data_IF_460249075366
#
_entry.id   IF_460249075366
#
_cell.length_a   1.000
_cell.length_b   1.000
_cell.length_c   1.000
_cell.angle_alpha   90.00
_cell.angle_beta   90.00
_cell.angle_gamma   90.00
#
_symmetry.space_group_name_H-M   'P 1'
#
loop_
_entity.id
_entity.type
_entity.pdbx_description
1 polymer ?
#
# COMPACT_ATOMS: atom_id res chain seq x y z
N UNK A 1 -7.06 -29.09 -35.83
CA UNK A 1 -6.50 -27.97 -37.24
C UNK A 1 -8.06 -27.11 -36.65
N UNK A 2 -8.19 -25.77 -36.67
CA UNK A 2 -9.05 -24.75 -36.39
C UNK A 2 -9.85 -25.23 -37.70
N UNK A 3 -11.09 -25.39 -37.86
CA UNK A 3 -11.94 -25.41 -39.07
C UNK A 3 -13.46 -24.57 -38.89
N UNK A 4 -13.43 -23.82 -40.02
CA UNK A 4 -14.49 -23.27 -40.25
C UNK A 4 -15.38 -23.43 -41.62
N UNK A 5 -16.06 -24.48 -41.38
CA UNK A 5 -16.84 -24.56 -42.56
C UNK A 5 -17.92 -24.04 -43.27
N UNK A 6 -18.89 -23.53 -43.84
CA UNK A 6 -20.05 -23.21 -44.15
C UNK A 6 -20.86 -24.17 -43.69
N UNK A 7 -21.84 -24.18 -42.90
CA UNK A 7 -22.94 -24.88 -42.96
C UNK A 7 -23.72 -25.35 -43.91
N UNK A 8 -23.25 -26.23 -44.48
CA UNK A 8 -24.51 -27.15 -45.63
C UNK A 8 -25.68 -26.89 -45.39
N UNK A 9 -26.82 -25.85 -45.78
CA UNK A 9 -28.18 -26.71 -45.74
C UNK A 9 -28.58 -28.19 -45.79
N UNK A 10 -29.28 -28.80 -44.87
CA UNK A 10 -29.14 -29.42 -45.24
C UNK A 10 -30.22 -29.61 -46.34
N UNK A 11 -30.01 -30.42 -47.49
CA UNK A 11 -30.65 -30.54 -48.47
C UNK A 11 -31.98 -31.49 -47.87
N UNK A 12 -33.07 -30.86 -47.88
CA UNK A 12 -34.47 -30.88 -47.68
C UNK A 12 -34.83 -32.03 -48.81
N UNK A 13 -34.42 -33.54 -48.74
CA UNK A 13 -35.32 -34.83 -49.44
C UNK A 13 -36.56 -34.50 -49.67
N UNK A 14 -36.89 -33.82 -50.69
CA UNK A 14 -38.58 -34.40 -51.18
C UNK A 14 -39.24 -35.10 -50.88
N UNK A 15 -39.97 -35.04 -49.81
CA UNK A 15 -41.21 -35.73 -49.82
C UNK A 15 -42.47 -35.47 -49.88
N UNK A 16 -43.85 -34.81 -50.15
CA UNK A 16 -44.78 -34.18 -50.39
C UNK A 16 -45.62 -33.73 -48.79
N UNK A 17 -46.51 -32.84 -48.58
CA UNK A 17 -46.43 -32.43 -46.86
C UNK A 17 -48.31 -33.54 -46.67
N UNK A 18 -48.02 -34.35 -45.51
CA UNK A 18 -49.70 -34.72 -45.34
C UNK A 18 -49.83 -33.77 -43.87
N UNK A 19 -50.89 -33.29 -44.24
CA UNK A 19 -51.62 -32.13 -43.28
C UNK A 19 -51.32 -31.62 -41.82
N UNK A 20 -51.69 -30.24 -41.73
CA UNK A 20 -51.32 -29.62 -40.96
C UNK A 20 -51.97 -29.74 -39.17
N UNK A 21 -50.41 -29.83 -38.47
CA UNK A 21 -50.86 -29.48 -36.98
C UNK A 21 -50.03 -28.38 -36.49
N UNK A 22 -50.65 -27.27 -36.08
CA UNK A 22 -49.71 -26.08 -35.36
C UNK A 22 -49.33 -26.17 -34.30
N UNK A 23 -47.51 -27.12 -34.12
CA UNK A 23 -46.77 -27.48 -33.02
C UNK A 23 -45.41 -26.54 -33.42
N UNK A 24 -45.66 -25.30 -32.39
CA UNK A 24 -44.36 -24.17 -32.91
C UNK A 24 -43.05 -24.78 -32.23
N UNK A 25 -42.42 -25.90 -33.62
CA UNK A 25 -40.81 -26.56 -33.15
C UNK A 25 -39.59 -25.18 -32.50
N UNK A 26 -39.17 -25.00 -31.47
CA UNK A 26 -37.93 -24.71 -31.73
C UNK A 26 -37.18 -24.28 -32.60
N UNK A 27 -37.59 -22.89 -33.49
CA UNK A 27 -36.05 -22.50 -34.51
C UNK A 27 -34.87 -23.21 -33.83
N UNK A 28 -34.49 -24.23 -34.50
CA UNK A 28 -33.00 -24.30 -34.24
C UNK A 28 -32.27 -23.09 -34.98
N UNK A 29 -31.43 -22.09 -34.42
CA UNK A 29 -30.62 -21.09 -34.86
C UNK A 29 -29.55 -21.76 -35.80
N UNK A 30 -30.10 -22.26 -37.18
CA UNK A 30 -28.55 -22.74 -37.80
C UNK A 30 -27.56 -21.59 -38.04
N UNK A 31 -26.62 -21.90 -37.65
CA UNK A 31 -25.62 -20.79 -38.07
C UNK A 31 -25.22 -21.36 -38.83
N UNK A 32 -25.09 -20.18 -39.75
CA UNK A 32 -24.03 -20.46 -41.03
C UNK A 32 -23.11 -20.77 -41.79
N UNK A 33 -22.10 -21.21 -39.89
CA UNK A 33 -20.68 -21.46 -40.20
C UNK A 33 -21.23 -22.71 -38.71
N UNK A 34 -20.08 -23.42 -39.61
CA UNK A 34 -19.57 -24.53 -38.29
C UNK A 34 -18.39 -24.92 -37.96
N UNK A 35 -18.36 -24.49 -36.97
CA UNK A 35 -16.90 -24.40 -36.38
C UNK A 35 -16.46 -25.64 -35.23
N UNK A 36 -15.03 -26.23 -35.75
CA UNK A 36 -14.18 -27.66 -35.04
C UNK A 36 -13.31 -26.62 -34.88
N UNK A 37 -13.05 -26.84 -33.59
CA UNK A 37 -11.95 -26.46 -32.58
C UNK A 37 -11.70 -27.79 -31.86
N UNK A 38 -9.93 -28.02 -32.11
CA UNK A 38 -9.17 -28.98 -31.45
C UNK A 38 -9.64 -29.30 -29.66
N UNK A 39 -9.40 -30.68 -29.89
CA UNK A 39 -9.54 -30.79 -28.14
C UNK A 39 -9.18 -29.92 -27.28
N UNK A 40 -7.81 -30.28 -27.29
CA UNK A 40 -6.83 -29.10 -26.74
C UNK A 40 -7.62 -27.55 -26.24
N UNK A 41 -8.07 -26.83 -27.20
CA UNK A 41 -8.86 -25.65 -26.52
C UNK A 41 -10.40 -25.40 -26.52
N UNK A 42 -10.62 -26.85 -26.56
CA UNK A 42 -12.40 -26.89 -25.78
C UNK A 42 -12.33 -26.52 -24.62
N UNK A 43 -13.48 -26.01 -24.09
CA UNK A 43 -13.62 -26.06 -22.42
C UNK A 43 -13.50 -24.63 -21.87
N UNK A 44 -13.48 -24.44 -20.62
CA UNK A 44 -13.06 -22.88 -19.64
C UNK A 44 -11.58 -23.31 -19.41
N UNK A 45 -11.30 -22.23 -19.72
CA UNK A 45 -9.80 -22.09 -18.61
C UNK A 45 -9.66 -20.37 -18.08
N UNK A 46 -8.80 -20.64 -16.82
CA UNK A 46 -8.66 -19.02 -16.38
C UNK A 46 -7.07 -19.22 -15.66
N UNK A 47 -6.69 -18.42 -15.47
CA UNK A 47 -5.35 -17.78 -14.54
C UNK A 47 -6.10 -18.15 -13.33
N UNK A 48 -5.42 -18.42 -12.09
CA UNK A 48 -6.01 -18.05 -11.11
C UNK A 48 -4.52 -17.82 -10.27
N UNK A 49 -4.77 -16.41 -9.42
CA UNK A 49 -3.55 -15.76 -9.00
C UNK A 49 -4.03 -15.84 -7.61
N UNK A 50 -3.04 -16.30 -6.75
CA UNK A 50 -3.34 -16.44 -4.86
C UNK A 50 -2.66 -16.33 -3.92
N UNK A 51 -2.45 -15.73 -3.14
CA UNK A 51 -1.40 -15.03 -2.40
C UNK A 51 -1.79 -16.01 -1.19
N UNK A 52 -0.79 -16.83 -0.77
CA UNK A 52 -0.53 -17.38 0.48
C UNK A 52 0.57 -17.05 1.78
N UNK A 53 0.04 -17.04 3.27
CA UNK A 53 0.87 -17.40 3.89
C UNK A 53 0.56 -18.39 4.89
N UNK A 54 1.53 -19.16 4.68
CA UNK A 54 1.50 -20.46 5.78
C UNK A 54 0.41 -21.71 5.82
N UNK A 55 0.35 -21.61 4.66
CA UNK A 55 -0.95 -22.21 3.54
C UNK A 55 -2.09 -21.98 4.20
N UNK A 56 -2.25 -20.47 4.77
CA UNK A 56 -3.73 -19.73 4.31
C UNK A 56 -3.79 -18.82 2.89
N UNK A 57 -5.15 -18.74 2.66
CA UNK A 57 -5.35 -18.08 0.92
C UNK A 57 -5.30 -16.33 1.84
N UNK A 58 -4.45 -15.46 1.42
CA UNK A 58 -4.31 -14.25 1.53
C UNK A 58 -5.60 -13.18 0.81
N UNK A 59 -5.26 -13.41 -0.74
CA UNK A 59 -6.10 -13.25 -1.72
C UNK A 59 -6.02 -14.15 -2.41
N UNK A 60 -7.25 -13.86 -3.34
CA UNK A 60 -7.19 -14.64 -4.61
C UNK A 60 -7.57 -13.47 -5.86
N UNK A 61 -7.13 -13.96 -6.90
CA UNK A 61 -7.77 -12.64 -8.49
C UNK A 61 -7.70 -13.89 -9.60
N UNK A 62 -8.65 -13.63 -10.55
CA UNK A 62 -8.99 -14.55 -11.71
C UNK A 62 -8.56 -13.57 -12.54
N UNK A 63 -7.93 -13.95 -13.75
CA UNK A 63 -7.44 -13.43 -14.96
C UNK A 63 -7.83 -14.03 -16.17
N UNK A 64 -9.16 -13.40 -16.89
CA UNK A 64 -9.59 -14.14 -17.96
C UNK A 64 -9.74 -12.89 -19.37
N UNK A 65 -9.57 -13.37 -20.41
CA UNK A 65 -9.91 -12.37 -21.48
C UNK A 65 -10.48 -11.99 -21.70
N UNK A 66 -11.83 -11.69 -20.93
CA UNK A 66 -13.40 -10.68 -21.32
C UNK A 66 -13.77 -10.76 -20.07
N UNK A 67 -13.76 -11.00 -19.15
CA UNK A 67 -14.70 -10.56 -18.02
C UNK A 67 -15.99 -12.00 -18.07
N UNK A 68 -15.66 -12.99 -19.12
CA UNK A 68 -16.45 -13.93 -19.65
C UNK A 68 -16.57 -14.56 -18.11
N UNK A 69 -18.50 -14.74 -18.13
CA UNK A 69 -19.02 -15.20 -16.73
C UNK A 69 -18.56 -17.04 -17.57
N UNK A 70 -17.85 -17.99 -16.74
CA UNK A 70 -18.09 -19.06 -17.08
C UNK A 70 -18.71 -19.71 -17.75
N UNK A 71 -19.63 -19.50 -19.15
CA UNK A 71 -20.64 -20.26 -19.40
C UNK A 71 -20.22 -21.41 -19.89
N UNK A 72 -20.98 -22.26 -19.12
CA UNK A 72 -21.04 -23.91 -19.01
C UNK A 72 -21.16 -24.21 -20.61
N UNK A 73 -20.34 -25.30 -21.13
CA UNK A 73 -20.16 -25.54 -22.27
C UNK A 73 -21.70 -26.18 -23.11
N UNK A 74 -22.51 -25.49 -23.34
CA UNK A 74 -23.68 -26.42 -24.09
C UNK A 74 -23.10 -26.40 -25.30
N UNK A 75 -23.90 -27.27 -25.98
CA UNK A 75 -23.34 -27.61 -27.53
C UNK A 75 -24.44 -27.01 -28.31
N UNK A 76 -25.12 -26.13 -27.89
CA UNK A 76 -26.22 -25.11 -29.34
C UNK A 76 -25.43 -23.79 -28.75
N UNK A 77 -24.51 -23.39 -28.48
CA UNK A 77 -23.42 -22.48 -28.36
C UNK A 77 -23.02 -21.88 -30.25
N UNK A 78 -23.59 -20.53 -30.29
CA UNK A 78 -23.49 -19.91 -31.28
C UNK A 78 -21.44 -19.92 -31.53
N UNK A 79 -21.59 -20.32 -33.09
CA UNK A 79 -19.98 -20.55 -33.28
C UNK A 79 -19.31 -19.36 -32.96
N UNK A 80 -19.34 -18.08 -32.93
CA UNK A 80 -18.58 -16.59 -32.46
C UNK A 80 -18.20 -16.79 -30.51
N UNK A 81 -18.90 -17.58 -29.84
CA UNK A 81 -18.97 -18.23 -28.67
C UNK A 81 -17.73 -18.72 -28.48
N UNK A 82 -18.05 -19.93 -28.95
CA UNK A 82 -17.22 -21.19 -29.14
C UNK A 82 -15.87 -20.58 -29.85
N UNK A 83 -15.80 -19.60 -30.64
CA UNK A 83 -14.53 -19.21 -30.94
C UNK A 83 -13.72 -18.58 -29.95
N UNK A 84 -14.54 -17.41 -29.46
CA UNK A 84 -14.61 -16.83 -27.94
C UNK A 84 -13.54 -17.34 -26.91
N UNK A 85 -14.36 -18.74 -26.59
CA UNK A 85 -13.77 -19.40 -25.74
C UNK A 85 -12.52 -20.48 -26.10
N UNK A 86 -12.51 -20.86 -27.39
CA UNK A 86 -10.95 -20.88 -27.63
C UNK A 86 -10.04 -20.41 -27.43
N UNK A 87 -10.31 -18.87 -27.87
CA UNK A 87 -9.35 -17.78 -27.76
C UNK A 87 -8.90 -17.84 -26.72
N UNK A 88 -9.91 -17.62 -25.33
CA UNK A 88 -9.44 -17.78 -24.25
C UNK A 88 -8.85 -18.72 -23.77
N UNK A 89 -9.14 -20.26 -24.12
CA UNK A 89 -8.10 -21.13 -23.65
C UNK A 89 -6.73 -21.14 -24.26
N UNK A 90 -6.82 -20.27 -25.58
CA UNK A 90 -4.93 -20.14 -25.86
C UNK A 90 -4.33 -19.19 -25.03
N UNK A 91 -5.28 -17.52 -25.21
CA UNK A 91 -4.69 -16.89 -24.33
C UNK A 91 -4.10 -17.39 -22.60
N UNK A 92 -5.19 -18.39 -22.16
CA UNK A 92 -4.59 -18.51 -20.95
C UNK A 92 -3.10 -19.49 -20.91
N UNK A 93 -3.40 -20.35 -21.68
CA UNK A 93 -2.15 -20.93 -22.30
C UNK A 93 -1.12 -20.52 -22.52
N UNK A 94 -1.28 -19.81 -22.97
CA UNK A 94 0.17 -19.03 -23.97
C UNK A 94 1.04 -18.02 -22.48
N UNK A 95 0.07 -17.26 -21.63
CA UNK A 95 0.39 -16.35 -20.80
C UNK A 95 1.22 -17.36 -19.61
N UNK A 96 0.41 -18.40 -19.58
CA UNK A 96 1.03 -19.25 -18.37
C UNK A 96 1.74 -19.71 -19.18
N UNK A 97 2.63 -20.21 -19.83
CA UNK A 97 3.50 -20.65 -20.55
C UNK A 97 4.85 -19.51 -20.77
N UNK A 98 4.40 -18.40 -21.13
CA UNK A 98 4.97 -17.30 -20.90
C UNK A 98 6.23 -17.15 -19.64
N UNK A 99 4.70 -17.04 -18.64
CA UNK A 99 5.01 -16.81 -17.46
C UNK A 99 6.25 -17.73 -16.47
N UNK A 100 5.80 -19.19 -16.86
CA UNK A 100 6.65 -20.14 -16.66
C UNK A 100 7.81 -20.28 -16.87
N UNK A 101 8.41 -20.07 -18.57
CA UNK A 101 9.28 -19.81 -19.21
C UNK A 101 10.34 -18.07 -18.06
N UNK A 102 9.90 -17.12 -17.98
CA UNK A 102 10.46 -16.24 -17.06
C UNK A 102 10.79 -16.83 -16.12
N UNK A 103 9.65 -17.82 -15.02
CA UNK A 103 10.27 -17.63 -13.59
C UNK A 103 11.36 -18.80 -13.53
N UNK A 104 11.51 -19.54 -14.31
CA UNK A 104 12.63 -20.16 -14.53
C UNK A 104 13.79 -19.35 -14.99
N UNK A 105 13.76 -18.15 -15.57
CA UNK A 105 14.92 -17.57 -16.08
C UNK A 105 15.17 -16.35 -14.58
N UNK A 106 14.25 -15.92 -13.98
CA UNK A 106 14.71 -14.82 -13.27
C UNK A 106 15.62 -15.52 -11.69
N UNK A 107 16.59 -14.45 -11.29
CA UNK A 107 17.25 -14.94 -10.82
C UNK A 107 16.86 -14.03 -8.98
N UNK A 108 16.23 -14.79 -8.65
CA UNK A 108 15.45 -14.68 -7.10
C UNK A 108 16.36 -15.10 -5.81
N UNK A 109 16.11 -14.62 -4.63
CA UNK A 109 17.01 -15.11 -3.88
C UNK A 109 16.48 -16.13 -2.94
N UNK A 110 14.87 -16.25 -3.08
CA UNK A 110 14.34 -17.72 -3.42
C UNK A 110 13.44 -18.15 -4.67
N UNK A 111 14.18 -19.18 -5.37
CA UNK A 111 14.07 -19.36 -6.79
C UNK A 111 12.51 -19.70 -6.92
N UNK A 112 12.05 -19.13 -7.92
CA UNK A 112 11.06 -19.40 -8.21
C UNK A 112 10.34 -21.32 -9.15
N UNK A 113 9.37 -21.61 -8.09
CA UNK A 113 9.16 -22.72 -8.80
C UNK A 113 8.02 -23.09 -9.90
N UNK A 114 8.07 -24.10 -10.58
CA UNK A 114 7.55 -24.14 -11.11
C UNK A 114 6.88 -25.56 -11.05
N UNK A 115 5.23 -26.35 -11.33
CA UNK A 115 4.81 -27.59 -11.04
C UNK A 115 3.97 -27.63 -12.01
N UNK A 116 3.80 -28.61 -13.02
CA UNK A 116 2.74 -28.49 -13.69
C UNK A 116 1.70 -27.39 -13.99
N UNK A 117 0.67 -27.42 -13.89
CA UNK A 117 -0.12 -25.97 -13.74
C UNK A 117 0.00 -24.59 -12.90
N UNK A 118 1.27 -24.91 -11.81
CA UNK A 118 1.55 -24.32 -11.55
C UNK A 118 2.78 -23.45 -10.88
N UNK A 119 2.97 -21.79 -10.52
CA UNK A 119 4.01 -21.48 -10.63
C UNK A 119 3.89 -20.61 -9.19
N UNK A 120 5.10 -21.11 -8.34
CA UNK A 120 5.47 -20.23 -6.72
C UNK A 120 5.77 -19.31 -7.12
N UNK A 121 6.29 -18.37 -6.67
CA UNK A 121 6.98 -16.95 -6.40
C UNK A 121 7.17 -16.75 -5.11
N UNK A 122 8.04 -15.94 -4.15
CA UNK A 122 8.26 -15.15 -3.13
C UNK A 122 7.93 -13.94 -3.50
N UNK A 123 6.90 -12.88 -2.17
CA UNK A 123 6.56 -11.89 -2.57
C UNK A 123 7.14 -11.28 -1.19
N UNK A 124 6.64 -11.55 -0.54
CA UNK A 124 7.91 -11.10 0.95
C UNK A 124 7.65 -12.19 1.25
N UNK A 125 8.89 -12.22 2.86
CA UNK A 125 8.82 -13.08 3.56
C UNK A 125 7.41 -13.97 4.28
N UNK A 126 7.84 -15.12 4.07
CA UNK A 126 6.61 -15.89 4.61
C UNK A 126 5.21 -15.76 3.93
N UNK A 127 4.89 -14.71 2.13
CA UNK A 127 4.46 -14.60 1.51
C UNK A 127 4.61 -15.03 0.00
N UNK A 128 3.50 -16.14 -0.06
CA UNK A 128 3.90 -16.94 -1.73
C UNK A 128 2.78 -16.45 -2.49
N UNK A 129 3.28 -15.98 -3.63
CA UNK A 129 2.49 -16.27 -5.04
C UNK A 129 1.80 -17.22 -5.54
N UNK A 130 1.11 -17.65 -5.90
CA UNK A 130 0.84 -18.74 -6.90
C UNK A 130 -0.03 -18.42 -7.92
N UNK A 131 0.14 -18.83 -8.86
CA UNK A 131 -0.41 -18.64 -10.28
C UNK A 131 -0.47 -19.82 -10.87
N UNK A 132 -1.79 -20.19 -10.69
CA UNK A 132 -2.67 -21.89 -11.33
C UNK A 132 -3.04 -21.35 -12.53
N UNK A 133 -3.10 -22.27 -13.74
CA UNK A 133 -3.79 -22.63 -14.94
C UNK A 133 -4.66 -23.25 -14.79
N UNK A 134 -5.68 -22.96 -14.51
CA UNK A 134 -7.08 -23.73 -14.24
C UNK A 134 -8.03 -24.01 -15.83
N UNK A 135 -8.25 -25.21 -16.09
CA UNK A 135 -8.54 -25.88 -18.04
C UNK A 135 -9.51 -26.84 -17.29
N UNK A 136 -10.71 -26.53 -17.73
CA UNK A 136 -11.83 -27.80 -17.24
C UNK A 136 -12.64 -28.24 -18.57
N UNK A 137 -12.74 -29.40 -18.72
CA UNK A 137 -13.35 -29.72 -19.96
C UNK A 137 -14.66 -30.53 -19.77
N UNK A 138 -15.80 -30.30 -20.32
CA UNK A 138 -17.28 -30.69 -20.24
C UNK A 138 -17.06 -32.60 -19.84
N UNK A 139 -16.26 -33.10 -20.32
CA UNK A 139 -16.03 -34.87 -20.23
C UNK A 139 -15.65 -34.92 -18.52
N UNK A 140 -15.14 -34.23 -18.06
CA UNK A 140 -14.89 -34.77 -16.40
C UNK A 140 -16.28 -34.73 -15.56
N UNK A 141 -16.69 -35.33 -16.27
CA UNK A 141 -17.96 -35.98 -14.51
C UNK A 141 -17.33 -37.42 -14.01
N UNK A 142 -16.49 -37.59 -12.67
CA UNK A 142 -16.23 -38.56 -12.13
C UNK A 142 -14.85 -38.82 -12.00
N UNK A 143 -14.05 -37.96 -11.42
CA UNK A 143 -13.46 -38.56 -10.40
C UNK A 143 -12.18 -37.48 -9.73
N UNK A 144 -12.40 -36.20 -8.83
CA UNK A 144 -11.51 -35.69 -8.02
C UNK A 144 -13.11 -35.31 -6.56
N UNK A 145 -13.63 -36.10 -6.28
CA UNK A 145 -14.05 -35.93 -4.86
C UNK A 145 -12.93 -35.28 -4.04
N UNK A 146 -12.07 -34.25 -4.23
CA UNK A 146 -11.63 -33.29 -2.96
C UNK A 146 -12.45 -32.44 -2.51
N UNK A 147 -12.94 -32.87 -1.76
CA UNK A 147 -13.21 -31.60 -0.84
C UNK A 147 -13.87 -30.23 -1.11
N UNK A 148 -15.24 -29.30 -1.30
CA UNK A 148 -14.85 -28.08 -1.38
C UNK A 148 -14.00 -27.32 -0.18
N UNK A 149 -13.34 -26.81 -1.31
CA UNK A 149 -12.16 -25.86 -0.12
C UNK A 149 -12.41 -25.34 0.64
N UNK A 150 -12.20 -24.96 1.55
CA UNK A 150 -12.85 -24.19 3.23
C UNK A 150 -12.65 -22.97 2.47
N UNK A 151 -13.52 -22.56 2.40
CA UNK A 151 -14.19 -20.64 2.82
C UNK A 151 -12.84 -19.91 1.42
N UNK A 152 -14.00 -19.68 0.43
CA UNK A 152 -13.10 -18.93 -0.82
C UNK A 152 -12.65 -17.68 0.28
N UNK A 153 -11.30 -17.76 -0.15
CA UNK A 153 -10.59 -16.19 -0.01
C UNK A 153 -11.24 -15.30 -0.66
N UNK A 154 -11.02 -14.08 0.12
CA UNK A 154 -11.95 -13.19 -0.50
C UNK A 154 -11.83 -12.62 -1.69
N UNK A 155 -12.32 -12.62 -2.72
CA UNK A 155 -11.70 -12.43 -3.89
C UNK A 155 -11.46 -10.88 -4.02
N UNK A 156 -10.31 -10.62 -4.50
CA UNK A 156 -9.77 -9.44 -4.51
C UNK A 156 -9.70 -8.25 -6.05
N UNK A 157 -10.79 -7.90 -5.79
CA UNK A 157 -11.01 -7.29 -7.49
C UNK A 157 -9.73 -5.57 -7.44
N UNK A 158 -9.33 -5.12 -6.65
CA UNK A 158 -8.11 -3.82 -6.30
C UNK A 158 -7.37 -5.12 -7.23
N UNK A 159 -6.42 -6.22 -6.71
CA UNK A 159 -5.14 -7.12 -7.28
C UNK A 159 -6.04 -7.16 -8.62
N UNK A 160 -6.85 -7.79 -9.15
CA UNK A 160 -7.58 -8.51 -10.28
C UNK A 160 -7.19 -6.93 -11.21
N UNK A 161 -7.74 -5.84 -11.35
CA UNK A 161 -8.13 -5.25 -12.24
C UNK A 161 -7.02 -4.65 -12.19
N UNK A 162 -5.95 -4.05 -11.24
CA UNK A 162 -4.22 -3.99 -11.57
C UNK A 162 -3.52 -5.01 -12.27
N UNK A 163 -3.64 -6.36 -12.49
CA UNK A 163 -3.65 -7.05 -13.17
C UNK A 163 -4.21 -7.38 -14.75
N UNK A 164 -4.90 -6.86 -14.90
CA UNK A 164 -5.92 -6.87 -16.15
C UNK A 164 -4.89 -5.70 -17.17
N UNK A 165 -4.95 -4.60 -16.15
CA UNK A 165 -4.52 -3.23 -16.90
C UNK A 165 -3.24 -3.47 -17.12
N UNK A 166 -1.98 -3.87 -16.66
CA UNK A 166 -1.09 -4.76 -16.68
C UNK A 166 -0.83 -5.52 -18.13
N UNK A 167 -1.69 -6.65 -18.23
CA UNK A 167 -1.84 -7.35 -18.82
C UNK A 167 -2.16 -6.51 -20.74
N UNK A 168 -3.11 -5.79 -20.56
CA UNK A 168 -3.37 -4.51 -21.10
C UNK A 168 -2.32 -3.98 -22.06
N UNK A 169 -1.50 -3.13 -21.21
CA UNK A 169 -0.22 -2.57 -21.55
C UNK A 169 0.67 -3.40 -22.25
N UNK A 170 1.00 -4.44 -21.62
CA UNK A 170 1.48 -5.60 -22.13
C UNK A 170 1.44 -5.82 -23.74
N UNK A 171 0.48 -5.90 -24.17
CA UNK A 171 -0.83 -6.24 -25.56
C UNK A 171 -0.18 -4.98 -26.24
N UNK A 172 -0.73 -4.15 -25.88
CA UNK A 172 -0.76 -2.82 -26.59
C UNK A 172 0.73 -2.70 -26.95
N UNK A 173 1.56 -3.09 -26.23
CA UNK A 173 3.01 -2.81 -26.55
C UNK A 173 3.85 -3.76 -27.36
N UNK A 174 3.11 -4.98 -27.80
CA UNK A 174 3.75 -5.79 -28.11
C UNK A 174 2.53 -6.01 -29.60
N UNK A 175 1.63 -5.45 -29.83
CA UNK A 175 1.13 -4.71 -31.03
C UNK A 175 1.81 -3.49 -31.38
N UNK A 176 1.73 -2.76 -30.47
CA UNK A 176 2.04 -0.96 -31.22
C UNK A 176 3.63 -0.82 -30.90
N UNK A 177 4.44 -1.61 -32.10
CA UNK A 177 6.01 -1.23 -31.72
C UNK A 177 6.43 -0.06 -32.44
N UNK A 178 6.83 1.22 -31.66
CA UNK A 178 8.09 2.35 -32.62
C UNK A 178 8.17 1.84 -33.99
N UNK A 179 7.51 3.03 -34.38
CA UNK A 179 7.50 2.88 -35.78
C UNK A 179 9.25 2.81 -36.61
N UNK A 180 9.99 2.03 -37.12
CA UNK A 180 11.63 2.33 -37.64
C UNK A 180 11.52 3.36 -38.07
N UNK A 181 13.13 4.63 -37.76
CA UNK A 181 12.87 5.28 -38.23
C UNK A 181 13.30 5.23 -39.94
N UNK A 182 12.83 6.23 -40.67
CA UNK A 182 13.16 6.53 -41.88
C UNK A 182 14.79 6.72 -41.76
N UNK A 183 15.54 6.19 -42.72
CA UNK A 183 17.12 6.59 -43.12
C UNK A 183 17.41 7.55 -43.69
N UNK A 184 16.09 8.27 -43.98
CA UNK A 184 16.09 9.54 -44.71
C UNK A 184 15.63 11.12 -44.10
N UNK A 185 15.51 10.83 -43.05
CA UNK A 185 14.78 12.33 -42.18
C UNK A 185 16.17 12.54 -41.76
N UNK A 186 15.81 14.27 -42.27
CA UNK A 186 16.20 15.08 -41.91
C UNK A 186 16.99 15.13 -40.29
N UNK A 187 18.19 15.76 -40.40
CA UNK A 187 19.13 15.89 -39.08
C UNK A 187 18.12 16.43 -38.01
N UNK A 188 17.67 15.62 -37.20
CA UNK A 188 17.03 15.48 -36.05
C UNK A 188 17.53 15.62 -34.90
N UNK A 189 16.89 15.36 -33.82
CA UNK A 189 17.78 15.52 -32.55
C UNK A 189 18.22 14.35 -32.69
N UNK A 190 19.85 14.34 -32.04
CA UNK A 190 20.54 13.16 -31.95
C UNK A 190 19.91 11.83 -31.18
N UNK A 191 20.08 10.51 -31.74
CA UNK A 191 19.54 9.08 -30.83
C UNK A 191 19.21 9.17 -29.74
N UNK A 192 20.47 9.79 -28.79
CA UNK A 192 20.85 9.89 -27.62
C UNK A 192 19.16 11.21 -27.18
N UNK A 193 18.92 12.21 -27.71
CA UNK A 193 18.33 13.40 -27.33
C UNK A 193 16.54 12.51 -27.86
N UNK A 194 16.53 11.69 -28.93
CA UNK A 194 15.05 11.25 -28.85
C UNK A 194 15.01 9.91 -27.84
N UNK A 195 16.31 9.51 -27.39
CA UNK A 195 15.94 7.96 -26.17
C UNK A 195 15.58 8.98 -25.21
N UNK A 196 16.12 10.11 -24.22
CA UNK A 196 15.77 10.97 -23.25
C UNK A 196 14.05 11.63 -23.65
N UNK A 197 13.68 10.97 -24.75
CA UNK A 197 11.97 11.90 -25.22
C UNK A 197 11.77 13.13 -24.40
N UNK A 198 10.57 13.23 -24.31
CA UNK A 198 9.96 14.39 -24.05
C UNK A 198 9.80 15.22 -22.48
N UNK A 199 10.76 14.22 -21.58
CA UNK A 199 11.36 14.04 -20.09
C UNK A 199 12.19 14.32 -19.98
N UNK A 200 13.23 14.75 -20.71
CA UNK A 200 14.78 14.91 -20.73
C UNK A 200 15.63 13.81 -20.21
N UNK A 201 15.33 13.21 -20.42
CA UNK A 201 16.09 11.34 -19.40
C UNK A 201 17.20 11.48 -19.41
N UNK A 202 18.01 11.49 -18.35
CA UNK A 202 19.23 11.70 -17.85
C UNK A 202 20.20 10.06 -18.44
N UNK A 203 21.30 10.20 -18.59
CA UNK A 203 22.13 8.94 -19.03
C UNK A 203 21.61 7.94 -18.29
N UNK A 204 21.54 7.83 -16.69
CA UNK A 204 21.23 6.63 -15.66
C UNK A 204 19.93 5.96 -15.79
N UNK A 205 18.91 7.12 -16.09
CA UNK A 205 17.28 6.73 -16.28
C UNK A 205 17.24 5.74 -17.44
N UNK A 206 18.04 6.18 -18.76
CA UNK A 206 17.79 5.98 -20.06
C UNK A 206 18.38 4.33 -19.81
N UNK A 207 19.60 3.78 -19.04
CA UNK A 207 20.20 2.66 -18.83
C UNK A 207 19.15 1.95 -17.59
N UNK A 208 18.30 2.20 -17.15
CA UNK A 208 17.49 1.65 -16.32
C UNK A 208 16.18 1.08 -17.24
N UNK A 209 15.84 2.34 -18.13
CA UNK A 209 14.79 2.50 -19.23
C UNK A 209 15.53 0.76 -20.37
N UNK A 210 16.31 0.47 -20.39
CA UNK A 210 16.80 -0.39 -21.17
C UNK A 210 16.86 -1.86 -20.30
N UNK A 211 16.97 -1.74 -18.66
CA UNK A 211 16.38 -3.10 -18.25
C UNK A 211 14.97 -3.49 -18.77
N UNK A 212 14.32 -4.13 -19.27
CA UNK A 212 13.14 -5.04 -20.15
C UNK A 212 12.85 -5.76 -18.71
N UNK A 213 11.75 -5.64 -17.66
CA UNK A 213 11.24 -6.24 -16.84
C UNK A 213 10.55 -7.26 -17.47
N UNK A 214 10.72 -8.67 -17.06
CA UNK A 214 9.78 -9.46 -17.32
C UNK A 214 8.06 -9.25 -17.15
N UNK A 215 7.41 -9.82 -17.55
CA UNK A 215 5.68 -9.77 -16.69
C UNK A 215 5.58 -10.52 -15.19
N UNK A 216 5.98 -11.56 -15.66
CA UNK A 216 6.44 -11.88 -13.90
C UNK A 216 6.65 -11.06 -12.79
N UNK A 217 8.28 -10.10 -13.34
CA UNK A 217 8.56 -9.60 -12.22
C UNK A 217 7.80 -8.61 -11.99
N UNK A 218 6.55 -7.81 -12.93
CA UNK A 218 5.56 -7.11 -13.07
C UNK A 218 5.30 -7.15 -11.66
N UNK A 219 4.25 -8.47 -12.34
CA UNK A 219 2.92 -9.22 -11.11
C UNK A 219 3.45 -9.04 -10.04
N UNK A 220 4.99 -9.98 -9.48
CA UNK A 220 5.50 -9.51 -8.11
C UNK A 220 5.66 -8.11 -7.27
N UNK A 221 5.88 -7.32 -8.73
CA UNK A 221 6.24 -5.97 -7.47
C UNK A 221 4.79 -5.80 -7.22
N UNK A 222 3.68 -5.67 -8.39
CA UNK A 222 2.81 -5.02 -7.85
C UNK A 222 1.84 -6.03 -6.65
N UNK A 223 2.04 -6.88 -6.88
CA UNK A 223 1.70 -7.99 -5.33
C UNK A 223 1.96 -7.19 -4.04
N UNK A 224 3.43 -7.16 -4.15
CA UNK A 224 4.25 -6.56 -2.84
C UNK A 224 4.30 -5.46 -2.71
N UNK A 225 3.45 -4.09 -3.76
CA UNK A 225 3.39 -2.98 -3.51
C UNK A 225 1.84 -3.01 -2.58
N UNK A 226 0.96 -3.82 -3.16
CA UNK A 226 -0.59 -4.28 -2.83
C UNK A 226 -0.22 -4.62 -1.46
N UNK A 227 0.42 -5.80 -0.77
CA UNK A 227 0.42 -6.00 0.66
C UNK A 227 1.31 -5.00 1.61
N UNK A 228 2.44 -3.76 0.90
CA UNK A 228 2.58 -2.80 1.83
C UNK A 228 2.10 -1.67 1.71
N UNK A 229 1.00 -1.75 0.73
CA UNK A 229 -0.26 -0.62 1.04
C UNK A 229 -1.10 -1.37 1.76
N UNK A 230 -1.94 -2.59 2.06
CA UNK A 230 -2.44 -3.09 2.97
C UNK A 230 -2.11 -3.07 4.23
N UNK A 231 -0.29 -3.25 4.87
CA UNK A 231 -0.06 -3.43 5.58
C UNK A 231 -0.19 -2.00 6.38
N UNK A 232 0.47 -1.32 5.50
CA UNK A 232 0.49 0.75 5.98
C UNK A 232 -1.01 0.78 6.48
N UNK A 233 -1.94 0.41 5.83
CA UNK A 233 -2.96 1.01 6.07
C UNK A 233 -3.60 0.44 7.68
N UNK A 234 -3.45 -1.14 7.91
CA UNK A 234 -3.78 -1.42 8.73
C UNK A 234 -2.93 -0.55 10.01
N UNK A 235 -1.47 -0.88 9.64
CA UNK A 235 -0.77 0.38 11.11
C UNK A 235 -1.71 1.43 11.33
N UNK A 236 -1.63 1.93 10.27
CA UNK A 236 -2.27 3.77 10.55
C UNK A 236 -3.80 3.58 11.31
N UNK A 237 -4.57 2.61 10.73
CA UNK A 237 -5.95 2.64 11.31
C UNK A 237 -5.77 2.05 12.67
N UNK A 238 -4.55 1.25 13.38
CA UNK A 238 -4.31 0.77 14.42
C UNK A 238 -3.50 1.81 15.52
N UNK A 239 -2.90 2.46 15.33
CA UNK A 239 -2.54 3.74 15.84
C UNK A 239 -3.53 4.31 15.79
N UNK A 240 -3.89 5.24 14.56
CA UNK A 240 -5.35 5.97 14.98
C UNK A 240 -6.77 5.85 15.74
N UNK A 241 -6.63 4.35 15.99
CA UNK A 241 -7.51 3.61 17.36
C UNK A 241 -6.77 3.80 18.55
N UNK A 242 -5.98 3.46 18.72
CA UNK A 242 -4.92 3.41 20.04
C UNK A 242 -4.73 5.00 20.48
N UNK A 243 -4.22 6.36 19.74
CA UNK A 243 -4.20 7.28 20.33
C UNK A 243 -4.84 8.04 19.70
N UNK A 244 -5.98 8.30 21.18
CA UNK A 244 -6.90 9.11 21.12
C UNK A 244 -6.33 10.89 21.13
N UNK A 245 -5.56 11.11 21.27
CA UNK A 245 -4.95 12.64 21.89
C UNK A 245 -3.42 12.46 21.95
N UNK A 246 -2.49 13.08 20.14
CA UNK A 246 -3.17 13.78 19.62
C UNK A 246 -3.57 13.18 18.37
N UNK A 247 -5.09 13.89 17.52
CA UNK A 247 -5.59 13.22 16.51
C UNK A 247 -4.34 12.98 14.99
N UNK A 248 -5.05 11.94 14.57
CA UNK A 248 -3.87 11.46 13.68
C UNK A 248 -5.20 11.10 12.26
N UNK A 249 -4.78 11.93 11.49
CA UNK A 249 -5.58 12.14 10.25
C UNK A 249 -4.35 11.49 9.07
N UNK A 250 -5.54 10.31 8.48
CA UNK A 250 -4.08 9.87 7.40
C UNK A 250 -5.14 10.20 5.66
N UNK A 251 -4.70 11.03 5.09
CA UNK A 251 -5.05 11.47 3.22
C UNK A 251 -4.55 10.66 2.39
N UNK A 252 -5.25 9.14 1.87
CA UNK A 252 -4.24 8.46 0.79
C UNK A 252 -4.30 9.55 -0.62
N UNK A 253 -3.59 9.61 -1.52
CA UNK A 253 -3.02 10.38 -2.77
C UNK A 253 -4.17 9.49 -3.68
N UNK A 254 -5.04 10.09 -4.76
CA UNK A 254 -5.64 9.88 -5.32
C UNK A 254 -4.78 9.30 -6.63
N UNK A 255 -3.50 10.22 -7.14
CA UNK A 255 -2.48 10.03 -8.07
C UNK A 255 -1.37 8.56 -7.44
N UNK A 256 -1.89 7.46 -7.66
CA UNK A 256 -0.84 6.41 -7.93
C UNK A 256 -0.56 5.90 -8.73
N UNK A 257 0.35 4.95 -8.96
CA UNK A 257 0.88 4.25 -9.63
C UNK A 257 0.53 2.86 -9.24
N UNK A 258 0.45 1.44 -10.15
CA UNK A 258 0.69 0.09 -9.44
C UNK A 258 2.11 -0.18 -8.96
N UNK A 259 2.73 0.21 -8.52
CA UNK A 259 3.94 0.18 -7.57
C UNK A 259 4.58 1.45 -7.06
N UNK A 260 3.79 2.19 -7.15
CA UNK A 260 3.77 3.56 -5.65
C UNK A 260 2.69 3.91 -5.29
N UNK A 261 2.41 4.55 -4.07
CA UNK A 261 1.27 5.00 -3.42
C UNK A 261 1.78 5.82 -2.56
N UNK A 262 1.19 7.19 -1.92
CA UNK A 262 1.52 7.84 -1.15
C UNK A 262 0.45 8.35 -0.22
N UNK A 263 0.69 8.81 1.13
CA UNK A 263 -0.29 8.68 2.24
C UNK A 263 0.14 9.82 2.94
N UNK A 264 -0.44 11.19 3.08
CA UNK A 264 0.02 12.47 3.86
C UNK A 264 -1.02 11.63 5.17
N UNK A 265 -0.10 12.29 6.69
CA UNK A 265 -0.61 12.03 7.51
C UNK A 265 -0.44 13.38 8.20
N UNK A 266 -1.33 13.48 9.07
CA UNK A 266 -1.34 15.18 9.80
C UNK A 266 -2.11 14.85 11.20
N UNK A 267 -0.96 15.18 12.17
CA UNK A 267 -1.12 14.91 13.41
C UNK A 267 -1.49 16.28 14.25
N UNK A 268 -2.49 16.59 14.45
CA UNK A 268 -3.18 17.45 15.00
C UNK A 268 -3.71 17.35 16.61
N UNK A 269 -3.56 18.67 17.28
CA UNK A 269 -4.48 18.39 18.94
C UNK A 269 -5.65 19.37 19.00
N UNK A 270 -7.25 18.27 19.13
CA UNK A 270 -8.29 18.74 18.71
C UNK A 270 -8.43 20.21 19.51
N UNK A 271 -8.80 21.48 18.52
CA UNK A 271 -9.22 22.83 19.40
C UNK A 271 -7.93 23.44 19.21
N UNK A 272 -6.53 22.85 19.56
CA UNK A 272 -5.51 23.57 18.65
C UNK A 272 -5.08 23.00 17.48
N UNK A 273 -5.93 23.17 16.10
CA UNK A 273 -5.32 23.24 14.91
C UNK A 273 -4.53 23.93 14.12
N UNK A 274 -5.12 25.52 15.20
CA UNK A 274 -4.52 26.62 14.60
C UNK A 274 -2.94 27.22 14.57
N UNK A 275 -2.80 26.22 16.06
CA UNK A 275 -1.57 26.55 16.70
C UNK A 275 -0.44 25.64 16.19
N UNK A 276 -0.82 24.38 16.27
CA UNK A 276 0.25 23.46 15.68
C UNK A 276 -0.32 22.00 15.53
N UNK A 277 0.38 21.79 13.80
CA UNK A 277 0.32 20.94 12.79
C UNK A 277 1.45 19.82 12.57
N UNK A 278 1.24 18.46 12.70
CA UNK A 278 2.85 17.93 12.34
C UNK A 278 2.39 17.23 10.99
N UNK A 279 2.85 17.38 9.41
CA UNK A 279 2.68 16.56 8.72
C UNK A 279 3.47 15.89 8.16
N UNK A 280 3.18 14.70 7.57
CA UNK A 280 4.00 13.77 7.57
C UNK A 280 3.85 12.90 5.71
N UNK A 281 4.78 12.82 5.53
CA UNK A 281 4.39 12.33 4.05
C UNK A 281 4.92 10.66 3.95
N UNK A 282 4.12 9.62 3.80
CA UNK A 282 4.38 8.31 3.34
C UNK A 282 4.76 7.70 1.78
N UNK A 283 5.50 7.34 1.50
CA UNK A 283 5.65 7.30 -0.10
C UNK A 283 6.05 5.38 0.52
N UNK A 284 4.61 4.56 0.04
CA UNK A 284 4.65 3.02 -0.21
C UNK A 284 5.31 2.68 -1.29
N UNK A 285 6.09 1.84 -1.60
CA UNK A 285 6.59 1.53 -3.01
C UNK A 285 6.50 -0.44 -2.58
N UNK A 286 7.25 -1.02 -3.11
CA UNK A 286 7.15 -2.50 -3.96
C UNK A 286 8.00 -3.01 -2.13
N UNK A 287 8.86 -3.03 -1.72
CA UNK A 287 9.50 -3.51 -0.50
C UNK A 287 10.10 -2.64 0.81
N UNK A 288 10.00 -1.41 0.19
CA UNK A 288 10.35 -0.47 1.06
C UNK A 288 9.46 0.78 1.44
N UNK A 289 9.30 1.67 2.32
CA UNK A 289 8.23 2.88 2.86
C UNK A 289 9.70 3.94 2.89
N UNK A 290 9.16 4.88 2.28
CA UNK A 290 10.35 6.16 2.42
C UNK A 290 8.89 7.49 2.81
N UNK A 291 9.40 7.68 3.99
CA UNK A 291 8.83 8.71 4.90
C UNK A 291 9.69 10.15 4.73
N UNK A 292 8.87 11.10 4.44
CA UNK A 292 9.30 12.72 4.75
C UNK A 292 8.65 13.20 5.61
N UNK A 293 9.35 13.36 6.67
CA UNK A 293 9.41 14.62 7.74
C UNK A 293 8.87 15.93 7.64
N UNK A 294 8.37 16.64 8.47
CA UNK A 294 8.17 18.02 8.38
C UNK A 294 9.21 19.04 8.40
N UNK A 295 10.27 18.02 8.93
CA UNK A 295 11.82 19.04 8.87
C UNK A 295 12.26 18.74 7.76
N UNK A 296 11.87 17.77 7.16
CA UNK A 296 12.22 17.71 5.29
C UNK A 296 13.69 16.57 5.47
N UNK A 297 13.59 16.16 6.61
CA UNK A 297 14.49 14.43 6.58
C UNK A 297 13.40 13.53 6.00
N UNK A 298 14.26 12.76 5.39
CA UNK A 298 13.50 11.37 4.31
C UNK A 298 14.04 10.34 5.50
N UNK A 299 13.40 9.33 5.29
CA UNK A 299 13.82 8.21 6.26
C UNK A 299 13.50 7.50 5.42
N UNK A 300 14.21 5.77 5.15
CA UNK A 300 13.83 5.10 4.68
C UNK A 300 14.10 3.92 5.39
N UNK A 301 12.56 2.81 4.76
CA UNK A 301 12.47 1.50 6.19
C UNK A 301 11.61 0.52 5.37
N UNK A 302 12.27 -0.57 6.01
CA UNK A 302 11.92 -1.65 5.36
C UNK A 302 10.58 -2.34 5.25
N UNK A 303 10.16 -3.08 4.78
CA UNK A 303 8.78 -4.23 4.89
C UNK A 303 8.33 -4.36 5.81
N UNK A 304 9.42 -3.84 7.12
CA UNK A 304 8.22 -4.45 8.36
C UNK A 304 7.27 -3.24 8.88
N UNK A 305 6.42 -3.70 9.33
CA UNK A 305 5.32 -3.37 10.01
C UNK A 305 5.64 -2.14 11.62
N UNK A 306 6.42 -3.01 11.61
CA UNK A 306 6.79 -2.37 13.40
C UNK A 306 7.61 -0.89 12.98
N UNK A 307 8.76 -0.90 12.13
CA UNK A 307 9.34 0.37 11.75
C UNK A 307 8.62 1.42 11.65
N UNK A 308 7.51 1.30 10.90
CA UNK A 308 6.29 2.58 10.45
C UNK A 308 5.98 2.63 11.78
N UNK A 309 5.33 1.60 12.83
CA UNK A 309 4.51 1.83 13.99
C UNK A 309 5.60 3.22 14.86
N UNK A 310 6.54 2.47 14.84
CA UNK A 310 7.53 2.92 15.55
C UNK A 310 7.74 4.63 15.50
N UNK A 311 8.14 4.74 14.25
CA UNK A 311 8.59 5.99 13.75
C UNK A 311 7.12 6.97 13.96
N UNK A 312 6.05 6.58 14.27
CA UNK A 312 4.87 6.97 14.21
C UNK A 312 4.78 7.67 15.44
N UNK A 313 4.56 6.90 16.27
CA UNK A 313 5.22 6.90 17.73
C UNK A 313 5.70 8.15 17.92
N UNK A 314 7.35 8.25 17.45
CA UNK A 314 8.15 9.22 18.17
C UNK A 314 7.67 10.64 17.43
N UNK A 315 7.02 10.73 16.18
CA UNK A 315 6.67 11.38 15.23
C UNK A 315 5.17 12.52 16.47
N UNK A 316 4.18 11.71 16.73
CA UNK A 316 3.18 12.05 18.04
C UNK A 316 3.95 12.49 19.28
N UNK A 317 4.88 11.79 20.00
CA UNK A 317 5.64 12.72 21.40
C UNK A 317 6.03 13.64 20.85
N UNK A 318 6.79 13.80 19.54
CA UNK A 318 7.85 15.14 19.04
C UNK A 318 6.66 16.12 18.60
N UNK A 319 5.40 15.71 18.48
CA UNK A 319 3.97 16.39 17.92
C UNK A 319 3.56 17.41 19.61
N UNK A 320 3.61 16.56 20.52
CA UNK A 320 2.93 16.97 22.15
C UNK A 320 3.81 18.11 22.53
N UNK A 321 5.66 17.98 22.20
CA UNK A 321 6.12 18.93 22.57
C UNK A 321 5.81 20.26 21.64
N UNK A 322 6.13 20.13 20.41
CA UNK A 322 5.95 21.29 19.72
C UNK A 322 4.75 22.22 19.52
N UNK A 323 3.56 20.76 19.92
CA UNK A 323 2.29 21.96 20.81
C UNK A 323 2.78 22.78 22.08
N UNK A 324 2.89 22.43 22.71
CA UNK A 324 3.56 23.03 24.04
C UNK A 324 4.13 24.26 23.86
N UNK A 325 5.30 24.11 22.96
CA UNK A 325 6.24 25.38 22.66
C UNK A 325 5.16 26.24 21.78
N UNK A 326 4.38 25.99 20.87
CA UNK A 326 3.81 26.84 20.04
C UNK A 326 2.72 27.49 21.07
N UNK A 327 1.92 26.88 22.46
CA UNK A 327 1.10 27.24 23.29
C UNK A 327 1.90 28.02 23.80
N UNK A 328 3.10 27.92 24.78
CA UNK A 328 4.01 28.96 25.44
C UNK A 328 4.17 30.10 24.62
N UNK A 329 4.24 30.26 23.46
CA UNK A 329 4.66 31.36 23.09
C UNK A 329 3.16 32.32 22.43
N UNK A 330 1.83 31.42 22.74
CA UNK A 330 0.57 31.96 22.34
C UNK A 330 0.40 33.05 23.97
N UNK A 331 0.84 32.19 25.20
CA UNK A 331 1.08 32.76 26.50
C UNK A 331 1.61 33.62 27.15
N UNK A 332 2.37 33.92 26.17
CA UNK A 332 3.76 35.10 26.79
C UNK A 332 4.78 34.05 27.54
N UNK A 333 5.12 32.87 27.82
CA UNK A 333 5.67 31.79 28.44
C UNK A 333 6.81 32.27 27.21
N UNK A 334 8.42 31.90 28.34
CA UNK A 334 9.45 32.08 27.16
C UNK A 334 9.92 30.85 27.40
N UNK A 335 10.13 30.09 25.82
CA UNK A 335 10.95 28.87 25.71
C UNK A 335 12.33 29.03 25.95
N UNK A 336 12.89 27.95 26.67
CA UNK A 336 13.96 28.15 27.37
C UNK A 336 15.27 27.07 26.41
N UNK A 337 14.61 25.70 26.11
CA UNK A 337 15.69 25.18 25.47
C UNK A 337 14.57 23.79 25.50
N UNK A 338 14.85 23.14 24.19
CA UNK A 338 14.10 21.76 23.90
C UNK A 338 15.55 20.78 23.49
N UNK A 339 15.05 19.03 23.08
CA UNK A 339 15.58 18.03 23.13
C UNK A 339 14.70 17.30 22.33
N UNK A 340 14.70 16.95 21.18
CA UNK A 340 14.08 16.11 20.50
C UNK A 340 14.59 14.25 20.88
N UNK A 341 16.10 14.55 21.55
CA UNK A 341 17.05 13.33 22.06
C UNK A 341 17.68 13.22 23.30
N UNK A 342 17.06 13.14 24.12
CA UNK A 342 17.54 13.16 25.42
C UNK A 342 17.88 11.99 25.67
N UNK A 343 19.47 12.11 26.03
CA UNK A 343 20.26 11.42 26.64
C UNK A 343 20.48 11.13 28.25
N UNK A 344 19.10 11.07 28.62
CA UNK A 344 18.99 11.65 29.93
C UNK A 344 18.05 10.48 30.84
N UNK A 345 17.58 10.08 31.66
CA UNK A 345 17.24 9.18 32.39
C UNK A 345 16.97 7.60 32.17
N UNK A 346 16.18 7.14 31.95
CA UNK A 346 15.93 5.39 31.80
C UNK A 346 16.15 5.47 30.60
N UNK A 347 16.87 4.40 29.64
CA UNK A 347 17.09 4.07 27.81
C UNK A 347 15.89 3.74 27.62
N UNK A 348 14.84 4.30 26.83
CA UNK A 348 13.45 4.10 26.27
C UNK A 348 13.81 3.05 25.44
N UNK A 349 12.97 1.70 24.92
CA UNK A 349 13.22 0.52 24.00
C UNK A 349 12.54 1.25 22.91
N UNK A 350 11.80 2.30 22.88
CA UNK A 350 10.80 2.87 21.35
C UNK A 350 11.85 4.09 21.60
N UNK A 351 13.04 4.64 20.65
CA UNK A 351 13.30 5.68 21.04
C UNK A 351 13.73 6.82 21.64
N UNK A 352 13.92 7.09 21.15
CA UNK A 352 14.73 8.54 22.20
C UNK A 352 13.34 9.55 22.90
N UNK A 353 13.54 10.04 24.19
CA UNK A 353 13.03 11.15 24.83
C UNK A 353 12.92 12.21 24.38
N UNK A 354 11.70 13.19 24.32
CA UNK A 354 12.09 14.45 23.67
C UNK A 354 11.30 15.54 24.90
N UNK A 355 12.36 16.78 25.11
CA UNK A 355 12.35 17.61 26.09
C UNK A 355 11.42 18.96 25.84
N UNK A 356 11.06 19.71 26.77
CA UNK A 356 10.85 21.62 26.34
C UNK A 356 11.03 21.56 27.88
N UNK A 357 11.78 22.75 27.46
CA UNK A 357 11.88 23.88 28.83
C UNK A 357 11.21 25.07 28.87
N UNK A 358 10.46 25.47 29.98
CA UNK A 358 9.43 26.57 29.96
C UNK A 358 9.53 27.97 31.06
N UNK A 359 9.84 28.88 30.99
CA UNK A 359 9.82 30.11 31.94
C UNK A 359 8.39 30.89 32.06
N UNK A 360 7.93 31.33 33.07
CA UNK A 360 6.78 32.09 33.27
C UNK A 360 7.22 33.66 32.93
N UNK A 361 6.21 34.31 32.29
CA UNK A 361 6.58 35.97 31.98
C UNK A 361 7.31 36.78 32.97
N UNK A 362 7.01 36.21 33.91
CA UNK A 362 7.77 36.95 35.74
C UNK A 362 9.14 36.33 35.69
N UNK A 363 9.46 35.33 34.95
CA UNK A 363 10.54 34.73 35.05
C UNK A 363 10.46 33.51 37.10
N UNK A 364 9.58 33.62 37.74
CA UNK A 364 9.62 33.34 38.43
C UNK A 364 9.49 31.33 38.63
N UNK A 365 9.02 30.97 37.79
CA UNK A 365 8.45 29.49 37.25
C UNK A 365 9.05 28.99 36.30
N UNK A 366 9.60 27.57 36.37
CA UNK A 366 10.27 27.08 35.03
C UNK A 366 8.96 26.04 35.12
N UNK A 367 8.64 25.30 34.13
CA UNK A 367 8.06 24.24 33.57
C UNK A 367 8.75 23.42 32.93
N UNK A 368 9.38 21.99 33.39
CA UNK A 368 9.98 21.04 32.52
C UNK A 368 8.85 20.13 31.46
N UNK A 369 8.94 19.56 30.63
CA UNK A 369 8.16 18.61 29.97
C UNK A 369 9.18 17.92 29.23
N UNK A 370 8.63 16.22 29.85
CA UNK A 370 9.09 14.93 29.24
C UNK A 370 7.93 14.60 28.45
N UNK A 371 8.23 14.13 27.49
CA UNK A 371 7.27 13.05 26.33
C UNK A 371 8.43 11.41 26.48
N UNK A 372 7.62 10.87 26.34
CA UNK A 372 8.63 9.41 26.27
C UNK A 372 7.48 8.77 25.30
N UNK A 373 8.38 8.01 24.39
CA UNK A 373 7.23 6.97 23.54
C UNK A 373 6.03 5.63 24.12
N UNK A 374 6.79 5.41 25.27
CA UNK A 374 6.23 4.22 26.51
C UNK A 374 5.30 4.95 27.50
N UNK A 375 6.31 5.75 28.35
CA UNK A 375 5.59 6.46 29.31
C UNK A 375 4.65 7.55 29.59
N UNK A 376 4.86 8.08 28.36
CA UNK A 376 4.01 8.99 27.73
C UNK A 376 4.07 10.35 28.11
N UNK A 377 3.50 10.86 28.97
CA UNK A 377 4.25 12.78 29.43
C UNK A 377 3.85 12.74 30.63
N UNK A 378 5.17 13.33 30.96
CA UNK A 378 5.72 13.87 32.49
C UNK A 378 5.75 15.03 32.76
N UNK A 379 4.82 15.76 33.77
CA UNK A 379 5.13 17.70 33.34
C UNK A 379 5.86 18.16 34.91
N UNK A 380 6.80 18.46 35.19
CA UNK A 380 7.48 19.04 36.11
C UNK A 380 7.09 20.75 35.91
N UNK A 381 7.13 21.38 37.55
CA UNK A 381 7.29 22.70 37.63
C UNK A 381 8.39 23.20 39.38
N UNK A 382 9.05 24.39 38.64
CA UNK A 382 9.93 24.55 39.80
C UNK A 382 9.31 25.94 40.07
N UNK A 383 9.69 26.49 41.14
CA UNK A 383 9.74 27.87 41.89
C UNK A 383 11.32 28.72 41.87
N UNK A 384 11.52 30.05 41.19
CA UNK A 384 12.73 30.72 41.28
C UNK A 384 12.74 31.93 42.34
N UNK A 385 12.68 32.74 42.66
CA UNK A 385 14.16 32.12 43.52
C UNK A 385 13.18 31.18 44.37
N UNK A 386 14.38 29.95 44.78
CA UNK A 386 13.86 29.00 46.37
C UNK A 386 13.67 29.53 47.22
N UNK A 387 12.26 29.53 48.23
CA UNK A 387 12.23 29.62 49.24
C UNK A 387 13.03 29.42 50.00
N UNK A 388 13.76 28.09 49.95
CA UNK A 388 14.80 27.77 51.10
C UNK A 388 16.26 28.01 51.05
N UNK A 389 16.65 28.76 50.09
CA UNK A 389 18.01 28.95 49.95
C UNK A 389 18.80 29.74 51.20
N UNK A 390 19.77 28.55 51.53
CA UNK A 390 21.08 29.40 52.59
C UNK A 390 22.34 29.43 52.15
N UNK A 391 22.96 30.23 52.03
CA UNK A 391 24.20 30.80 51.51
C UNK A 391 25.48 29.41 52.27
N UNK A 392 25.86 28.86 51.55
CA UNK A 392 26.83 27.78 52.08
C UNK A 392 27.94 28.24 51.75
N UNK A 393 29.32 27.81 52.62
CA UNK A 393 30.46 28.28 52.04
C UNK A 393 31.18 28.35 51.19
N UNK A 394 30.41 27.68 49.81
CA UNK A 394 30.90 27.50 48.28
C UNK A 394 30.00 28.31 47.41
N UNK A 395 28.33 28.48 48.04
CA UNK A 395 27.94 29.14 47.36
C UNK A 395 27.36 30.46 48.37
N UNK A 396 28.16 31.86 48.17
CA UNK A 396 27.53 32.81 48.86
C UNK A 396 27.05 33.78 48.06
N UNK A 397 26.81 34.15 47.06
CA UNK A 397 26.14 35.08 46.57
C UNK A 397 24.94 34.79 46.51
N UNK A 398 23.81 35.95 46.77
CA UNK A 398 22.51 35.92 46.10
C UNK A 398 21.99 35.66 45.03
N UNK A 399 22.81 35.82 43.77
CA UNK A 399 22.54 35.58 42.28
C UNK A 399 22.45 33.84 41.96
N UNK A 400 23.08 33.23 42.95
CA UNK A 400 23.04 31.22 42.93
C UNK A 400 20.80 31.69 43.97
N UNK A 401 20.28 32.02 44.15
CA UNK A 401 19.22 31.71 44.47
C UNK A 401 17.99 31.89 43.32
N UNK A 402 18.09 31.93 42.11
CA UNK A 402 17.64 31.98 41.06
C UNK A 402 18.04 30.39 40.34
N UNK A 403 19.18 29.74 40.78
CA UNK A 403 19.43 28.57 40.23
C UNK A 403 18.45 27.68 40.79
N UNK A 404 17.48 26.73 40.23
CA UNK A 404 16.28 26.55 40.33
C UNK A 404 15.96 25.34 41.63
N UNK A 405 15.11 25.01 42.05
CA UNK A 405 14.47 24.23 42.97
C UNK A 405 14.45 22.75 42.77
N UNK A 406 13.87 22.11 43.50
CA UNK A 406 13.98 20.61 42.89
C UNK A 406 12.65 21.03 42.58
N UNK A 407 12.57 19.99 41.35
CA UNK A 407 11.20 19.92 40.52
C UNK A 407 10.41 19.31 41.06
N UNK A 408 9.04 19.67 40.89
CA UNK A 408 7.22 19.24 41.82
C UNK A 408 7.24 18.56 40.59
N UNK A 409 6.84 17.07 40.32
CA UNK A 409 5.90 16.59 39.50
C UNK A 409 4.18 16.65 39.22
N UNK A 410 3.70 17.45 38.12
CA UNK A 410 2.56 17.28 38.30
C UNK A 410 1.80 16.27 38.11
N UNK A 411 0.33 16.16 38.77
CA UNK A 411 -0.22 14.70 38.64
C UNK A 411 -1.39 15.34 37.19
N UNK A 412 -0.50 15.17 35.97
CA UNK A 412 -1.90 15.41 34.95
C UNK A 412 -3.11 14.94 34.94
N UNK A 413 -2.93 13.39 35.29
CA UNK A 413 -4.56 13.00 35.63
C UNK A 413 -5.65 13.62 35.93
N UNK A 414 -5.03 14.40 37.55
CA UNK A 414 -6.31 14.97 37.91
C UNK A 414 -6.51 16.67 37.98
N UNK A 415 -5.87 16.76 36.42
CA UNK A 415 -6.38 18.40 36.11
C UNK A 415 -7.17 18.16 35.46
N UNK A 416 -8.45 19.18 35.19
CA UNK A 416 -9.19 19.21 34.25
C UNK A 416 -8.82 19.89 33.20
N UNK A 417 -9.10 19.17 32.23
CA UNK A 417 -9.02 18.99 30.52
C UNK A 417 -8.65 17.85 30.10
N UNK A 418 -9.75 18.42 28.27
CA UNK A 418 -9.66 17.49 27.31
C UNK A 418 -8.65 16.62 27.03
N UNK A 419 -7.51 17.23 26.47
CA UNK A 419 -6.46 17.01 25.90
C UNK A 419 -5.38 17.64 26.89
N UNK A 420 -4.65 16.82 26.65
CA UNK A 420 -2.77 17.20 26.99
C UNK A 420 -2.71 19.03 26.70
N UNK A 421 -2.79 19.81 26.06
CA UNK A 421 -2.48 21.17 25.71
C UNK A 421 -3.40 21.58 26.24
N UNK A 422 -5.13 21.48 26.73
CA UNK A 422 -6.02 21.97 27.42
C UNK A 422 -5.35 22.41 28.85
N UNK A 423 -4.59 21.19 29.56
CA UNK A 423 -4.30 20.57 30.65
C UNK A 423 -2.90 21.54 31.11
N UNK A 424 -2.20 22.04 29.92
CA UNK A 424 -0.96 22.36 30.14
C UNK A 424 -1.32 24.11 29.87
N UNK A 425 -2.43 24.55 29.08
CA UNK A 425 -2.84 25.73 29.28
C UNK A 425 -3.31 26.31 30.55
N UNK A 426 -3.97 25.44 31.18
CA UNK A 426 -4.48 25.54 32.30
C UNK A 426 -3.45 25.73 33.59
N UNK A 427 -2.42 24.74 33.24
CA UNK A 427 -1.47 25.31 34.39
C UNK A 427 -0.65 26.52 33.96
N UNK A 428 -0.09 26.61 33.00
CA UNK A 428 0.43 27.93 32.45
C UNK A 428 -0.32 29.31 32.75
N UNK A 429 -1.33 29.18 32.67
CA UNK A 429 -2.49 30.41 32.96
C UNK A 429 -2.68 30.22 35.00
N UNK A 430 -2.97 29.08 35.67
CA UNK A 430 -2.75 28.92 36.69
C UNK A 430 -1.48 29.83 37.87
N UNK A 431 -0.40 28.94 36.98
CA UNK A 431 0.75 30.02 37.43
C UNK A 431 1.13 31.48 37.16
N UNK A 432 0.43 31.50 36.35
CA UNK A 432 0.61 33.63 35.76
C UNK A 432 -0.37 34.16 37.15
N UNK A 433 -1.61 33.06 37.40
CA UNK A 433 -2.45 34.20 37.68
C UNK A 433 -2.32 34.33 39.55
N UNK A 434 -1.33 33.93 40.02
CA UNK A 434 -1.04 33.42 40.99
C UNK A 434 -0.12 34.77 41.80
N UNK A 435 -0.31 36.04 41.02
CA UNK A 435 0.37 37.04 41.81
C UNK A 435 -0.59 38.23 42.38
#
# INVERSE_FOLDING_TARGET
MFEVTKAEEEEKSSSPPSSPMPVPAPAKSNSSLRVTVPSELQGVAYIEVLCQKDQEDLCSANINLLNSAPTTANPDVHWQQKLEAAQNVLFCKELFNQLAKEAVQLQAPIPHMVVGNQIMATVLPGIQLVIGLCHSTSSEKKSSQLTPPPSKSDHDHVLEHSLHQLLREVHHKNTHHPFPHPSSAPLGPSKKRYLAGPMAADRYELLEMTQSETLLEQIIKQAQHFFMRMRTEYVLDTIAKEVKDPLISSHWNTLNSPTQSCVKINISTHGYDAVCRTPLVIHVGEKSLKCICRDGKVMHMSYEPQELRDLIFCHINQHQILAVQALAKTMGWQFLGNSNHLGLGAVEPLGNASSCLLASPIGDRLIAVRCEPQSGVQVSVVHSPRTDFFPSRLVTERKWEHLGGQFREVRLEKMEGRNFLHKMELLMASLTSNS
#
